data_IF_625003866562
#
_entry.id   IF_625003866562
#
_cell.length_a   1.000
_cell.length_b   1.000
_cell.length_c   1.000
_cell.angle_alpha   90.00
_cell.angle_beta   90.00
_cell.angle_gamma   90.00
#
_symmetry.space_group_name_H-M   'P 1'
#
loop_
_entity.id
_entity.type
_entity.pdbx_description
1 polymer ?
#
# COMPACT_ATOMS: atom_id res chain seq x y z
N UNK A 1 12.82 -6.85 12.15
CA UNK A 1 13.73 -5.46 12.42
C UNK A 1 13.45 -4.39 11.13
N UNK A 2 13.04 -3.53 11.33
CA UNK A 2 12.20 -2.48 10.08
C UNK A 2 14.17 -2.30 9.72
N UNK A 3 14.19 -2.27 8.24
CA UNK A 3 15.13 -1.74 7.50
C UNK A 3 15.20 0.18 7.69
N UNK A 4 16.28 0.98 8.70
CA UNK A 4 16.35 2.01 8.50
C UNK A 4 16.64 2.75 7.63
N UNK A 5 15.61 3.09 6.84
CA UNK A 5 16.12 3.78 5.07
C UNK A 5 17.11 5.02 5.91
N UNK A 6 18.08 5.16 5.50
CA UNK A 6 19.20 6.42 5.41
C UNK A 6 18.80 7.10 5.09
N UNK A 7 18.43 8.34 5.87
CA UNK A 7 17.87 9.42 5.57
C UNK A 7 19.13 10.27 4.73
N UNK A 8 18.94 10.39 3.52
CA UNK A 8 20.46 11.03 3.22
C UNK A 8 19.28 12.58 2.95
N UNK A 9 20.09 13.48 3.58
CA UNK A 9 19.78 15.32 3.95
C UNK A 9 20.25 15.44 2.26
N UNK A 10 19.18 15.94 1.77
CA UNK A 10 20.16 16.76 0.02
C UNK A 10 19.69 18.41 0.68
N UNK A 11 20.50 18.93 0.69
CA UNK A 11 20.41 20.89 0.55
C UNK A 11 19.58 20.83 -0.44
N UNK A 12 18.56 22.00 -0.26
CA UNK A 12 17.70 22.24 -1.29
C UNK A 12 17.73 23.95 -1.32
N UNK A 13 17.92 24.27 -2.06
CA UNK A 13 18.58 25.80 -2.21
C UNK A 13 17.43 26.36 -3.35
N UNK A 14 16.64 27.78 -3.20
CA UNK A 14 15.50 28.55 -3.11
C UNK A 14 15.57 29.71 -3.22
N UNK A 15 15.42 30.38 -3.77
CA UNK A 15 15.04 32.27 -3.39
C UNK A 15 13.62 32.42 -3.49
N UNK A 16 13.12 33.26 -2.42
CA UNK A 16 11.59 33.70 -1.80
C UNK A 16 12.05 35.19 -2.11
N UNK A 17 10.98 35.82 -2.46
CA UNK A 17 10.62 37.18 -2.29
C UNK A 17 10.98 37.56 -0.46
N UNK A 18 11.51 39.36 -0.32
CA UNK A 18 11.53 39.01 1.02
C UNK A 18 9.85 39.23 1.81
N UNK A 19 8.81 39.63 1.42
CA UNK A 19 7.56 39.44 1.38
C UNK A 19 7.08 38.08 1.68
N UNK A 20 7.51 37.16 1.15
CA UNK A 20 7.17 35.89 1.35
C UNK A 20 7.63 35.19 2.76
N UNK A 21 8.92 35.49 2.14
CA UNK A 21 9.91 34.82 3.66
C UNK A 21 9.48 35.46 5.28
N UNK A 22 9.08 37.24 5.25
CA UNK A 22 8.34 37.52 6.50
C UNK A 22 7.20 36.73 6.69
N UNK A 23 6.26 36.35 5.96
CA UNK A 23 4.66 35.61 6.16
C UNK A 23 5.16 34.20 7.37
N UNK A 24 6.56 33.99 6.03
CA UNK A 24 6.76 32.28 6.20
C UNK A 24 7.42 32.28 7.94
N UNK A 25 8.25 33.81 8.42
CA UNK A 25 8.53 33.17 9.71
C UNK A 25 7.85 33.80 10.33
N UNK A 26 6.79 34.21 10.53
CA UNK A 26 5.38 34.71 11.30
C UNK A 26 4.96 33.32 11.51
N UNK A 27 4.83 32.57 10.79
CA UNK A 27 3.62 31.12 10.63
C UNK A 27 4.65 30.10 11.50
N UNK A 28 5.98 30.29 10.82
CA UNK A 28 6.83 29.34 11.43
C UNK A 28 7.30 29.60 12.79
N UNK A 29 7.36 31.33 13.17
CA UNK A 29 7.09 31.29 14.90
C UNK A 29 5.90 31.08 15.56
N UNK A 30 4.93 31.47 15.33
CA UNK A 30 3.68 30.79 15.61
C UNK A 30 3.38 29.29 15.80
N UNK A 31 3.99 28.27 15.49
CA UNK A 31 3.69 26.65 15.01
C UNK A 31 5.42 26.65 16.42
N UNK A 32 6.15 27.42 16.34
CA UNK A 32 7.19 26.99 17.31
C UNK A 32 8.33 26.23 16.55
N UNK A 33 8.16 26.50 15.22
CA UNK A 33 9.30 25.42 14.02
C UNK A 33 10.20 26.58 13.49
N UNK A 34 11.18 25.86 13.28
CA UNK A 34 12.89 26.66 11.86
C UNK A 34 11.72 27.29 10.96
N UNK A 35 12.30 28.13 10.20
CA UNK A 35 11.95 28.41 9.01
C UNK A 35 11.52 27.29 7.76
N UNK A 36 13.33 26.50 7.61
CA UNK A 36 13.28 25.63 7.48
C UNK A 36 12.76 24.06 7.63
N UNK A 37 12.29 23.87 8.72
CA UNK A 37 11.21 22.88 9.31
C UNK A 37 9.96 23.51 8.72
N UNK A 38 9.66 24.16 9.12
CA UNK A 38 8.28 24.60 8.50
C UNK A 38 7.94 24.60 6.62
N UNK A 39 8.85 25.35 6.01
CA UNK A 39 8.85 25.08 4.48
C UNK A 39 8.92 23.32 4.54
N UNK A 40 9.99 23.17 5.28
CA UNK A 40 10.11 21.29 4.70
C UNK A 40 8.54 20.58 4.85
N UNK A 41 7.93 20.80 6.11
CA UNK A 41 7.00 20.34 6.06
C UNK A 41 5.83 20.87 5.39
N UNK A 42 5.31 21.63 5.06
CA UNK A 42 4.63 22.41 4.15
C UNK A 42 4.74 21.43 2.26
N UNK A 43 5.76 21.87 2.14
CA UNK A 43 5.95 20.95 1.25
C UNK A 43 5.64 19.78 1.07
N UNK A 44 6.42 18.97 1.96
CA UNK A 44 6.21 17.66 1.80
C UNK A 44 4.61 17.43 2.00
N UNK A 45 3.65 17.92 2.66
CA UNK A 45 2.26 17.91 2.80
C UNK A 45 2.12 18.30 1.07
N UNK A 46 1.90 19.30 0.82
CA UNK A 46 1.69 19.62 -0.18
C UNK A 46 2.25 18.76 -1.39
N UNK A 47 3.05 18.05 -1.30
CA UNK A 47 3.11 16.97 -2.23
C UNK A 47 2.60 15.64 -2.10
N UNK A 48 2.45 15.71 -0.90
CA UNK A 48 1.37 13.94 -0.75
C UNK A 48 -0.06 14.13 -0.67
N UNK A 49 -0.38 15.59 -0.77
CA UNK A 49 -2.23 15.86 -0.89
C UNK A 49 -2.29 15.86 -2.83
N UNK A 50 -0.92 16.23 -3.50
CA UNK A 50 -1.32 15.92 -4.72
C UNK A 50 -0.84 14.44 -5.08
N UNK A 51 0.12 13.70 -4.34
CA UNK A 51 0.07 12.08 -5.05
C UNK A 51 -1.10 11.66 -4.49
N UNK A 52 -1.55 12.23 -3.45
CA UNK A 52 -3.60 11.47 -3.34
C UNK A 52 -4.26 11.55 -4.39
N UNK A 53 -4.10 12.99 -5.09
CA UNK A 53 -5.43 13.36 -6.16
C UNK A 53 -5.17 12.60 -7.10
N UNK A 54 -3.48 12.55 -7.32
CA UNK A 54 -3.25 11.43 -9.08
C UNK A 54 -3.25 10.36 -9.09
N UNK A 55 -3.34 9.35 -7.91
CA UNK A 55 -3.33 8.18 -8.01
C UNK A 55 -4.97 7.39 -7.99
N UNK A 56 -5.32 7.35 -9.45
CA UNK A 56 -6.61 6.67 -9.59
C UNK A 56 -6.17 5.15 -9.16
N UNK A 57 -6.83 4.53 -8.25
CA UNK A 57 -6.84 3.28 -8.17
C UNK A 57 -7.77 2.69 -9.32
N UNK A 58 -6.76 2.13 -10.32
CA UNK A 58 -6.77 0.87 -11.23
C UNK A 58 -7.60 -0.24 -10.78
N UNK A 59 -8.87 -0.57 -11.53
CA UNK A 59 -9.36 -1.45 -11.05
C UNK A 59 -10.23 -2.13 -12.12
N UNK A 60 -10.33 -3.74 -12.30
CA UNK A 60 -10.97 -4.02 -13.65
C UNK A 60 -12.20 -3.84 -13.06
N UNK A 61 -13.34 -3.98 -13.99
CA UNK A 61 -14.30 -3.79 -13.75
C UNK A 61 -14.81 -5.29 -12.80
N UNK A 62 -14.31 -6.46 -12.85
CA UNK A 62 -14.59 -7.65 -11.86
C UNK A 62 -14.47 -6.73 -10.58
N UNK A 63 -12.85 -6.02 -10.77
CA UNK A 63 -12.38 -5.69 -9.24
C UNK A 63 -13.70 -4.25 -8.61
N UNK A 64 -14.17 -3.85 -9.51
CA UNK A 64 -15.34 -2.62 -9.23
C UNK A 64 -16.60 -3.20 -8.28
N UNK A 65 -17.00 -4.30 -9.07
CA UNK A 65 -18.14 -4.85 -8.49
C UNK A 65 -18.01 -5.93 -7.37
N UNK A 66 -17.00 -6.23 -7.36
CA UNK A 66 -16.38 -7.15 -6.02
C UNK A 66 -16.40 -5.99 -4.69
N UNK A 67 -15.33 -4.80 -4.94
CA UNK A 67 -15.30 -3.33 -4.43
C UNK A 67 -16.95 -2.82 -3.93
N UNK A 68 -17.68 -2.72 -4.72
CA UNK A 68 -19.03 -2.07 -4.45
C UNK A 68 -20.09 -3.29 -3.43
N UNK A 69 -20.09 -4.72 -3.63
CA UNK A 69 -20.62 -5.57 -3.01
C UNK A 69 -20.59 -5.32 -1.65
N UNK A 70 -18.84 -5.30 -1.12
CA UNK A 70 -18.55 -4.91 0.04
C UNK A 70 -18.70 -4.22 0.86
N UNK A 71 -18.79 -2.68 0.15
CA UNK A 71 -19.36 -1.63 0.43
C UNK A 71 -20.87 -1.67 0.81
N UNK A 72 -21.83 -1.67 -0.04
CA UNK A 72 -22.58 -2.36 0.09
C UNK A 72 -23.97 -3.31 0.95
N UNK A 73 -22.64 -3.73 1.88
CA UNK A 73 -23.06 -4.21 2.90
C UNK A 73 -23.59 -6.28 1.89
N UNK A 74 -23.53 -6.82 1.44
CA UNK A 74 -23.58 -7.64 0.90
C UNK A 74 -22.37 -8.99 1.06
N UNK A 75 -22.20 -9.59 2.02
CA UNK A 75 -21.38 -10.33 2.25
C UNK A 75 -21.42 -11.98 1.48
N UNK A 76 -21.29 -11.47 0.07
CA UNK A 76 -21.39 -12.40 -1.09
C UNK A 76 -20.63 -12.66 -2.32
N UNK A 77 -19.09 -12.23 -2.24
CA UNK A 77 -18.93 -12.11 -3.56
C UNK A 77 -17.01 -12.29 -3.55
N UNK A 78 -17.06 -13.32 -2.74
CA UNK A 78 -15.76 -13.32 -2.36
C UNK A 78 -15.02 -14.05 -3.71
N UNK A 79 -13.59 -13.29 -3.98
CA UNK A 79 -12.82 -13.60 -5.25
C UNK A 79 -11.74 -15.04 -4.51
N UNK A 80 -12.66 -16.08 -5.10
CA UNK A 80 -11.80 -17.27 -4.92
C UNK A 80 -11.07 -17.30 -5.81
N UNK A 81 -9.38 -16.82 -5.11
CA UNK A 81 -8.13 -17.00 -5.61
C UNK A 81 -7.42 -18.01 -4.72
N UNK A 82 -7.96 -19.17 -5.05
CA UNK A 82 -7.27 -20.22 -4.32
C UNK A 82 -5.37 -19.83 -4.25
N UNK A 83 -5.11 -19.70 -2.82
CA UNK A 83 -3.76 -20.77 -2.81
C UNK A 83 -3.45 -22.20 -2.54
N UNK A 84 -2.91 -22.66 -3.58
CA UNK A 84 -2.57 -23.89 -3.50
C UNK A 84 -1.83 -24.82 -2.45
N UNK A 85 -2.83 -25.09 -1.99
CA UNK A 85 -2.32 -26.15 -0.67
C UNK A 85 -1.07 -27.22 -0.68
N UNK A 86 0.00 -26.68 -0.33
CA UNK A 86 1.38 -27.70 -0.08
C UNK A 86 0.97 -29.06 -0.40
N UNK A 87 1.39 -29.91 -1.38
CA UNK A 87 0.63 -31.00 -1.68
C UNK A 87 1.11 -32.04 -0.29
N UNK A 88 -0.32 -32.87 0.26
CA UNK A 88 -0.16 -34.02 0.95
C UNK A 88 -0.68 -35.17 -0.02
N UNK A 89 0.33 -35.74 -1.08
CA UNK A 89 -0.02 -36.96 -1.46
C UNK A 89 0.18 -37.89 -0.93
N UNK A 90 -0.82 -38.42 -0.03
CA UNK A 90 -1.44 -39.02 1.55
C UNK A 90 -2.61 -40.51 0.98
N UNK A 91 -2.72 -41.52 0.51
CA UNK A 91 -3.04 -42.62 0.40
C UNK A 91 -4.67 -42.65 -0.63
N UNK A 92 -4.99 -43.83 -0.50
CA UNK A 92 -6.52 -44.84 -1.20
C UNK A 92 -6.53 -44.56 -2.72
N UNK A 93 -6.40 -46.15 -3.19
CA UNK A 93 -6.14 -47.34 -2.94
C UNK A 93 -7.34 -48.21 -4.18
N UNK A 94 -7.76 -49.44 -4.05
CA UNK A 94 -8.40 -49.75 -4.65
C UNK A 94 -7.46 -51.04 -5.44
N UNK A 95 -7.07 -52.46 -4.92
CA UNK A 95 -8.46 -53.83 -4.83
C UNK A 95 -8.30 -54.28 -6.20
N UNK A 96 -7.45 -55.41 -6.82
CA UNK A 96 -8.35 -57.01 -6.83
C UNK A 96 -7.71 -58.70 -7.09
N UNK A 97 -8.66 -59.41 -6.12
CA UNK A 97 -8.44 -60.40 -6.14
C UNK A 97 -8.45 -61.34 -7.23
N UNK A 98 -7.52 -62.02 -7.85
CA UNK A 98 -7.22 -63.34 -8.36
C UNK A 98 -6.50 -64.35 -8.29
N UNK A 99 -6.64 -65.39 -7.48
CA UNK A 99 -5.67 -66.35 -7.10
C UNK A 99 -5.46 -67.46 -8.61
N UNK A 100 -4.46 -67.59 -8.53
CA UNK A 100 -4.03 -70.00 -8.95
C UNK A 100 -2.91 -69.75 -8.57
N UNK A 101 -2.72 -71.33 -8.05
CA UNK A 101 -1.68 -72.37 -7.24
C UNK A 101 -1.11 -72.68 -8.67
N UNK A 102 0.21 -73.20 -8.39
CA UNK A 102 0.64 -73.98 -8.67
C UNK A 102 2.67 -74.07 -8.64
N UNK A 103 3.12 -75.22 -7.19
CA UNK A 103 3.45 -76.38 -7.10
C UNK A 103 4.76 -76.19 -8.16
#
# INVERSE_FOLDING_TARGET
MARSVERKEHPLSMRLPETDIAIIDRAAALRGRSRTDFVRDAAVRAAEDVLMETAPIRMSPSGFKAFMATRTGCPGAGNSRTLPARGAMGEQGVFKRSGRRLA
#
